data_IF_249398790393
#
_entry.id   IF_249398790393
#
_cell.length_a   1.000
_cell.length_b   1.000
_cell.length_c   1.000
_cell.angle_alpha   90.00
_cell.angle_beta   90.00
_cell.angle_gamma   90.00
#
_symmetry.space_group_name_H-M   'P 1'
#
loop_
_entity.id
_entity.type
_entity.pdbx_description
1 polymer ?
#
# COMPACT_ATOMS: atom_id res chain seq x y z
N UNK A 1 33.69 -13.33 -0.72
CA UNK A 1 32.42 -13.66 -0.72
C UNK A 1 31.68 -11.84 0.18
N UNK A 2 31.24 -11.22 0.45
CA UNK A 2 30.72 -10.46 0.65
C UNK A 2 30.06 -10.96 2.18
N UNK A 3 29.83 -10.16 3.43
CA UNK A 3 29.79 -10.60 4.59
C UNK A 3 28.35 -10.53 4.63
N UNK A 4 27.27 -11.08 5.25
CA UNK A 4 26.26 -11.03 5.18
C UNK A 4 25.60 -9.49 5.64
N UNK A 5 26.14 -9.15 6.99
CA UNK A 5 26.19 -7.43 7.39
C UNK A 5 26.18 -6.79 6.29
N UNK A 6 27.06 -7.21 5.51
CA UNK A 6 26.99 -5.92 4.12
C UNK A 6 26.02 -5.94 3.15
N UNK A 7 25.41 -7.02 3.10
CA UNK A 7 23.75 -7.21 2.35
C UNK A 7 22.94 -6.24 2.62
N UNK A 8 21.98 -5.92 1.91
CA UNK A 8 21.14 -5.00 1.58
C UNK A 8 19.98 -5.89 1.55
N UNK A 9 18.90 -5.91 2.16
CA UNK A 9 17.65 -7.47 1.86
C UNK A 9 16.45 -6.11 1.01
N UNK A 10 15.84 -6.25 1.06
CA UNK A 10 14.85 -5.73 0.17
C UNK A 10 13.26 -6.66 0.37
N UNK A 11 12.18 -5.88 0.92
CA UNK A 11 10.70 -6.51 0.35
C UNK A 11 10.19 -6.04 -0.55
N UNK A 12 10.32 -6.92 -1.96
CA UNK A 12 10.21 -6.78 -3.34
C UNK A 12 8.92 -7.31 -3.80
N UNK A 13 8.43 -6.50 -4.48
CA UNK A 13 7.39 -6.98 -5.74
C UNK A 13 7.95 -6.87 -6.99
N UNK A 14 8.74 -7.83 -8.01
CA UNK A 14 8.82 -8.49 -9.01
C UNK A 14 8.25 -8.84 -10.31
N UNK A 15 7.69 -8.08 -11.69
CA UNK A 15 6.83 -8.15 -12.61
C UNK A 15 8.14 -8.98 -13.39
N UNK A 16 7.42 -9.87 -13.99
CA UNK A 16 7.86 -10.72 -15.14
C UNK A 16 7.13 -10.82 -16.72
N UNK A 17 7.55 -11.38 -17.76
CA UNK A 17 6.69 -11.04 -18.77
C UNK A 17 6.40 -12.41 -19.41
N UNK A 18 5.62 -13.16 -20.15
CA UNK A 18 5.13 -14.44 -20.82
C UNK A 18 6.41 -15.47 -20.46
N UNK A 19 7.64 -15.03 -21.23
CA UNK A 19 8.37 -16.13 -21.18
C UNK A 19 9.62 -15.56 -19.98
N UNK A 20 8.94 -15.33 -18.79
CA UNK A 20 9.54 -15.12 -17.55
C UNK A 20 10.84 -14.46 -17.48
N UNK A 21 11.18 -13.58 -18.45
CA UNK A 21 12.10 -12.34 -18.54
C UNK A 21 11.51 -11.38 -17.48
N UNK A 22 12.24 -10.76 -16.22
CA UNK A 22 12.56 -10.02 -15.49
C UNK A 22 12.24 -8.42 -16.14
N UNK A 23 10.45 -8.01 -15.97
CA UNK A 23 10.77 -7.05 -16.54
C UNK A 23 11.09 -5.03 -15.52
N UNK A 24 10.76 -5.82 -14.34
CA UNK A 24 10.39 -4.19 -13.31
C UNK A 24 10.59 -4.93 -11.91
N UNK A 25 10.68 -4.03 -10.89
CA UNK A 25 10.58 -4.51 -9.33
C UNK A 25 10.42 -3.39 -8.74
N UNK A 26 9.59 -3.53 -7.67
CA UNK A 26 9.13 -2.34 -6.87
C UNK A 26 9.65 -3.01 -5.21
N UNK A 27 10.29 -1.87 -4.97
CA UNK A 27 10.86 -2.09 -3.49
C UNK A 27 9.81 -1.67 -2.48
N UNK A 28 9.19 -2.34 -1.39
CA UNK A 28 8.92 -1.37 -0.42
C UNK A 28 9.20 -0.27 0.35
N UNK A 29 8.36 0.97 -0.07
CA UNK A 29 8.92 2.14 0.43
C UNK A 29 8.53 2.55 2.01
N UNK A 30 7.77 1.79 2.70
CA UNK A 30 7.13 1.88 3.68
C UNK A 30 7.38 0.69 4.48
N UNK A 31 8.04 0.51 5.92
CA UNK A 31 8.17 -0.91 6.45
C UNK A 31 7.99 -0.81 7.80
N UNK A 32 7.90 -2.21 8.01
CA UNK A 32 6.86 -2.26 9.56
C UNK A 32 7.74 -1.72 10.47
N UNK A 33 7.63 -0.81 11.76
CA UNK A 33 8.51 -0.67 12.52
C UNK A 33 8.53 -2.05 13.50
N UNK A 34 9.86 -2.15 14.14
CA UNK A 34 10.07 -3.40 15.24
C UNK A 34 9.19 -4.65 14.48
N UNK A 35 8.92 -4.81 13.15
CA UNK A 35 8.41 -6.06 12.09
C UNK A 35 9.84 -5.93 11.07
N UNK A 36 9.88 -5.00 10.52
CA UNK A 36 11.13 -4.91 9.31
C UNK A 36 12.19 -4.42 9.63
N UNK A 37 12.10 -3.37 10.78
CA UNK A 37 13.09 -2.35 10.88
C UNK A 37 13.01 -2.14 12.35
N UNK A 38 14.38 -1.75 13.25
CA UNK A 38 14.59 -1.08 14.30
C UNK A 38 14.67 0.17 14.71
N UNK A 39 13.49 0.76 14.67
CA UNK A 39 14.01 2.40 15.05
C UNK A 39 14.49 2.33 16.09
N UNK A 40 15.34 3.67 16.14
CA UNK A 40 16.67 4.17 17.05
C UNK A 40 17.13 3.03 17.89
N UNK A 41 17.84 2.31 16.76
CA UNK A 41 19.03 1.22 17.31
C UNK A 41 19.58 1.52 18.02
N UNK A 42 20.10 2.88 18.21
CA UNK A 42 21.79 2.65 18.94
C UNK A 42 21.03 3.57 20.28
N UNK A 43 19.78 3.81 20.89
CA UNK A 43 19.37 3.66 21.73
C UNK A 43 18.72 2.88 22.46
N UNK A 44 18.23 1.99 21.64
CA UNK A 44 17.61 0.70 22.51
C UNK A 44 17.90 -0.58 21.71
N UNK A 45 18.99 -0.79 20.99
CA UNK A 45 19.61 -2.03 20.64
C UNK A 45 20.26 -3.17 21.86
N UNK A 46 20.30 -2.91 22.97
CA UNK A 46 20.82 -3.98 24.02
C UNK A 46 19.61 -3.99 24.68
N UNK A 47 18.58 -3.64 24.77
CA UNK A 47 17.42 -3.77 25.35
C UNK A 47 16.27 -4.50 24.46
N UNK A 48 16.44 -4.53 23.18
CA UNK A 48 15.31 -5.15 22.41
C UNK A 48 15.72 -6.17 21.54
N UNK A 49 17.29 -6.61 21.80
CA UNK A 49 17.80 -8.05 21.22
C UNK A 49 17.27 -8.87 21.97
N UNK A 50 16.59 -8.37 23.14
CA UNK A 50 16.15 -9.52 23.85
C UNK A 50 14.43 -9.98 23.80
N UNK A 51 13.56 -9.05 22.71
CA UNK A 51 12.60 -9.20 22.60
C UNK A 51 12.55 -9.36 21.40
N UNK A 52 13.16 -8.86 20.06
CA UNK A 52 12.99 -9.39 18.72
C UNK A 52 13.13 -10.66 18.44
N UNK A 53 12.26 -11.55 19.32
CA UNK A 53 12.75 -13.42 18.37
C UNK A 53 12.30 -13.47 17.42
N UNK A 54 11.76 -12.53 16.67
CA UNK A 54 10.99 -12.92 15.37
C UNK A 54 11.60 -12.40 14.09
N UNK A 55 12.85 -11.61 14.04
CA UNK A 55 13.40 -11.19 12.61
C UNK A 55 14.89 -11.72 12.76
N UNK A 56 15.26 -12.54 11.55
CA UNK A 56 16.65 -12.65 11.45
C UNK A 56 18.09 -11.44 12.13
N UNK A 57 18.57 -11.38 12.76
CA UNK A 57 19.39 -10.11 13.04
C UNK A 57 19.74 -8.89 11.62
N UNK A 58 19.06 -9.08 10.81
CA UNK A 58 19.11 -7.82 9.86
C UNK A 58 18.01 -7.38 9.52
N UNK A 59 17.93 -5.66 9.53
CA UNK A 59 17.19 -4.67 8.72
C UNK A 59 16.44 -4.92 7.45
N UNK A 60 15.92 -5.23 7.06
CA UNK A 60 14.99 -4.89 5.80
C UNK A 60 15.57 -3.18 5.62
N UNK A 61 15.64 -3.51 3.81
CA UNK A 61 16.37 -1.70 3.13
C UNK A 61 14.81 -1.19 2.64
N UNK A 62 14.66 -0.13 3.34
CA UNK A 62 13.47 0.99 2.26
C UNK A 62 14.07 1.51 0.84
N UNK A 63 12.99 0.82 0.27
CA UNK A 63 12.57 1.35 -1.04
C UNK A 63 12.66 2.79 -1.67
N UNK A 64 13.12 3.45 -2.46
CA UNK A 64 13.32 4.88 -2.55
C UNK A 64 11.89 5.67 -2.42
N UNK A 65 11.21 5.09 -3.08
CA UNK A 65 9.49 6.06 -3.68
C UNK A 65 8.59 4.66 -3.61
N UNK A 66 7.18 5.12 -3.42
CA UNK A 66 6.05 4.48 -4.39
C UNK A 66 6.39 4.77 -5.77
N UNK A 67 6.63 3.80 -6.79
CA UNK A 67 6.25 3.85 -8.06
C UNK A 67 5.05 2.64 -8.68
N UNK A 68 4.56 3.43 -9.73
CA UNK A 68 3.80 2.84 -10.41
C UNK A 68 4.98 1.54 -11.94
N UNK A 69 4.66 0.30 -12.25
CA UNK A 69 4.75 -0.02 -12.87
C UNK A 69 4.61 -0.22 -14.09
N UNK A 70 4.58 -0.32 -15.52
CA UNK A 70 4.33 -0.49 -16.72
C UNK A 70 4.04 -1.80 -17.07
N UNK A 71 2.98 -2.49 -17.52
CA UNK A 71 2.97 -3.86 -18.38
C UNK A 71 2.65 -3.47 -19.75
N UNK A 72 4.05 -3.41 -20.85
CA UNK A 72 3.60 -3.78 -21.87
C UNK A 72 3.72 -5.14 -22.32
N UNK A 73 2.65 -4.92 -23.94
CA UNK A 73 2.56 -6.23 -24.83
C UNK A 73 1.24 -6.97 -23.95
N UNK A 74 0.32 -6.62 -23.03
CA UNK A 74 -0.57 -7.26 -22.67
C UNK A 74 -1.87 -7.40 -24.31
N UNK A 75 -2.04 -8.74 -24.72
CA UNK A 75 -2.77 -8.61 -26.23
C UNK A 75 -4.01 -8.34 -25.44
N UNK A 76 -4.31 -7.22 -25.22
CA UNK A 76 -6.07 -6.61 -25.42
C UNK A 76 -6.34 -6.30 -27.04
N UNK A 77 -7.47 -6.81 -27.62
CA UNK A 77 -7.94 -6.99 -28.98
C UNK A 77 -7.71 -5.85 -29.53
N UNK A 78 -7.55 -4.55 -28.83
CA UNK A 78 -7.53 -2.76 -30.08
C UNK A 78 -6.14 -2.55 -30.06
N UNK A 79 -4.96 -3.17 -30.00
CA UNK A 79 -3.74 -2.53 -29.94
C UNK A 79 -3.24 -2.40 -28.26
N UNK A 80 -1.55 -2.21 -28.80
CA UNK A 80 -0.75 -2.49 -27.89
C UNK A 80 -1.39 -1.76 -26.66
N UNK A 81 -2.25 -2.15 -25.53
CA UNK A 81 -2.55 -1.29 -24.11
C UNK A 81 -1.06 -1.69 -23.14
N UNK A 82 -0.51 -0.89 -22.76
CA UNK A 82 0.29 -0.73 -21.62
C UNK A 82 -0.97 -0.45 -20.25
N UNK A 83 -0.89 -1.32 -19.14
CA UNK A 83 -1.62 -1.61 -18.13
C UNK A 83 -0.47 -0.82 -16.87
N UNK A 84 -0.73 0.48 -16.30
CA UNK A 84 0.22 0.77 -15.11
C UNK A 84 -0.22 0.00 -14.16
N UNK A 85 0.47 -0.52 -13.36
CA UNK A 85 0.06 -1.06 -11.65
C UNK A 85 0.90 -0.62 -10.95
N UNK A 86 0.48 -0.26 -10.04
CA UNK A 86 0.31 0.12 -8.50
C UNK A 86 0.58 -1.01 -7.97
N UNK A 87 1.93 -1.43 -7.00
CA UNK A 87 1.92 -2.60 -6.23
C UNK A 87 2.04 -2.24 -4.48
N UNK A 88 1.25 -2.03 -3.67
CA UNK A 88 1.59 -1.94 -2.51
C UNK A 88 1.43 -2.97 -1.56
N UNK A 89 3.06 -2.72 -0.80
CA UNK A 89 3.17 -4.45 -0.61
C UNK A 89 2.83 -4.18 1.13
N UNK A 90 1.70 -4.99 1.61
CA UNK A 90 1.56 -5.23 3.06
C UNK A 90 1.00 -3.92 3.71
N UNK A 91 2.01 -3.59 4.84
CA UNK A 91 2.00 -2.30 5.65
C UNK A 91 1.64 -1.11 5.01
N UNK A 92 1.72 -0.96 4.02
CA UNK A 92 1.55 0.13 2.92
C UNK A 92 0.25 0.30 2.65
N UNK A 93 -0.34 -0.78 2.25
CA UNK A 93 -1.93 -0.13 2.49
C UNK A 93 -2.74 1.06 3.44
N UNK A 94 -2.49 0.87 4.85
CA UNK A 94 -2.50 1.48 6.03
C UNK A 94 -2.50 2.58 5.55
N UNK A 95 -1.65 3.38 4.66
CA UNK A 95 -0.76 5.16 4.58
C UNK A 95 -1.61 5.34 2.74
N UNK A 96 -2.90 6.57 3.34
CA UNK A 96 -3.26 7.02 2.07
C UNK A 96 -2.84 7.78 1.20
N UNK A 97 -1.86 8.42 2.13
CA UNK A 97 -0.74 9.29 0.88
C UNK A 97 0.23 8.24 0.07
N UNK A 98 0.63 7.14 0.55
CA UNK A 98 1.52 6.45 -0.12
C UNK A 98 0.66 5.83 -1.15
N UNK A 99 -0.33 5.39 -0.79
CA UNK A 99 -1.10 4.57 -2.02
C UNK A 99 -1.26 5.49 -2.91
N UNK A 100 -2.09 6.98 -2.66
CA UNK A 100 -2.44 7.62 -3.72
C UNK A 100 -1.49 8.15 -5.08
N UNK A 101 -0.15 7.99 -4.16
CA UNK A 101 0.94 8.25 -4.96
C UNK A 101 1.05 7.43 -6.01
N UNK A 102 1.02 5.74 -6.09
CA UNK A 102 0.79 5.02 -7.33
C UNK A 102 -0.06 5.53 -8.03
N UNK A 103 -1.27 5.69 -7.56
CA UNK A 103 -2.51 6.38 -8.76
C UNK A 103 -2.13 7.85 -9.39
N UNK A 104 -1.21 8.25 -8.67
CA UNK A 104 -1.01 10.09 -8.95
C UNK A 104 -0.01 9.08 -10.23
N UNK A 105 0.93 8.49 -9.93
CA UNK A 105 2.11 7.94 -10.69
C UNK A 105 1.46 7.03 -11.85
N UNK A 106 0.30 7.29 -12.45
CA UNK A 106 -0.47 6.73 -13.58
C UNK A 106 -1.19 5.29 -13.24
N UNK A 107 -0.85 4.40 -11.96
CA UNK A 107 -1.72 3.59 -11.81
C UNK A 107 -2.99 3.43 -12.12
N UNK A 108 -3.28 2.70 -13.35
CA UNK A 108 -4.89 1.99 -13.82
C UNK A 108 -5.26 0.82 -12.63
N UNK A 109 -4.75 0.15 -11.90
CA UNK A 109 -4.82 -1.31 -11.22
C UNK A 109 -4.00 -0.92 -10.31
N UNK A 110 -4.52 -1.56 -9.12
CA UNK A 110 -3.31 -1.55 -7.28
C UNK A 110 -3.56 -3.74 -7.72
N UNK A 111 -2.25 -3.96 -7.44
CA UNK A 111 -2.14 -4.94 -6.81
C UNK A 111 -1.55 -5.24 -5.80
N UNK A 112 -2.76 -5.57 -4.44
CA UNK A 112 -1.99 -5.24 -2.87
C UNK A 112 -1.91 -6.62 -2.77
N UNK A 113 -0.27 -6.92 -2.74
CA UNK A 113 0.04 -8.27 -1.94
C UNK A 113 0.56 -7.84 -0.30
N UNK A 114 0.20 -9.26 0.38
CA UNK A 114 -0.03 -9.07 1.28
C UNK A 114 0.61 -10.41 2.40
N UNK A 115 1.25 -10.60 3.69
CA UNK A 115 1.07 -11.70 4.15
C UNK A 115 0.91 -11.41 5.91
N UNK A 116 -1.17 -11.53 5.85
CA UNK A 116 -1.16 -11.69 6.82
C UNK A 116 -1.01 -12.72 8.12
N UNK A 117 -0.42 -13.54 7.65
CA UNK A 117 -0.25 -14.62 9.18
C UNK A 117 0.60 -14.42 10.06
N UNK A 118 0.94 -12.96 9.93
CA UNK A 118 1.42 -12.23 11.59
C UNK A 118 -0.31 -12.27 12.59
N UNK A 119 -0.90 -12.20 11.91
CA UNK A 119 -1.80 -11.85 12.53
C UNK A 119 -3.18 -12.93 12.99
N UNK A 120 -2.96 -14.04 12.67
CA UNK A 120 -3.58 -15.33 13.19
C UNK A 120 -4.99 -14.86 12.82
N UNK A 121 -5.81 -15.99 13.47
CA UNK A 121 -7.29 -15.94 13.11
C UNK A 121 -7.91 -14.83 13.93
N UNK A 122 -7.63 -13.42 13.57
CA UNK A 122 -7.82 -12.41 14.10
C UNK A 122 -9.25 -11.35 13.24
N UNK A 123 -9.28 -10.52 13.93
CA UNK A 123 -10.12 -9.73 13.34
C UNK A 123 -9.18 -8.54 12.44
N UNK A 124 -7.63 -8.75 12.37
CA UNK A 124 -7.16 -8.00 11.85
C UNK A 124 -6.74 -8.03 10.14
N UNK A 125 -7.08 -9.55 9.39
CA UNK A 125 -7.13 -9.15 7.82
C UNK A 125 -8.55 -8.90 7.64
N UNK A 126 -9.31 -8.79 7.96
CA UNK A 126 -10.65 -8.15 7.90
C UNK A 126 -10.26 -6.89 7.75
N UNK A 127 -9.92 -6.16 8.97
CA UNK A 127 -9.69 -4.77 8.52
C UNK A 127 -8.65 -4.01 7.62
N UNK A 128 -7.40 -5.16 7.23
CA UNK A 128 -6.90 -4.98 6.27
C UNK A 128 -7.35 -4.72 4.94
N UNK A 129 -8.33 -5.47 4.55
CA UNK A 129 -9.55 -5.86 3.70
C UNK A 129 -10.42 -4.49 3.18
N UNK A 130 -10.99 -4.36 4.73
CA UNK A 130 -11.59 -2.80 4.27
C UNK A 130 -10.73 -1.32 4.05
N UNK A 131 -9.42 -1.65 4.69
CA UNK A 131 -8.58 -0.59 4.52
C UNK A 131 -8.23 -0.33 2.84
N UNK A 132 -8.09 -1.88 2.55
CA UNK A 132 -7.69 -1.86 0.72
C UNK A 132 -8.75 -1.07 0.08
N UNK A 133 -10.34 -1.31 0.43
CA UNK A 133 -11.08 -1.10 -0.06
C UNK A 133 -11.21 0.39 -0.14
N UNK A 134 -11.26 0.88 0.65
CA UNK A 134 -11.01 2.56 1.30
C UNK A 134 -9.73 2.98 -0.32
N UNK A 135 -8.95 2.23 -0.26
CA UNK A 135 -7.95 2.98 -1.03
C UNK A 135 -8.37 2.65 -2.91
N UNK A 136 -9.26 1.53 -3.26
CA UNK A 136 -9.53 1.52 -4.05
C UNK A 136 -10.53 2.64 -4.28
N UNK A 137 -11.64 3.10 -3.29
CA UNK A 137 -12.38 4.33 -3.18
C UNK A 137 -11.80 5.65 -3.43
N UNK A 138 -10.35 5.97 -2.88
CA UNK A 138 -10.14 6.91 -2.76
C UNK A 138 -9.21 6.70 -3.78
N UNK A 139 -8.97 6.58 -4.78
CA UNK A 139 -7.76 6.44 -5.86
C UNK A 139 -8.79 6.03 -7.02
N UNK A 140 -10.34 5.77 -6.98
CA UNK A 140 -11.13 5.30 -8.01
C UNK A 140 -10.37 4.41 -9.00
N UNK A 141 -9.86 3.07 -8.55
CA UNK A 141 -9.31 2.19 -9.10
C UNK A 141 -9.58 0.83 -8.62
N UNK A 142 -9.89 0.24 -9.35
CA UNK A 142 -9.72 -1.22 -8.93
C UNK A 142 -8.41 -2.22 -8.19
N UNK A 143 -8.70 -2.72 -7.35
CA UNK A 143 -7.48 -3.70 -6.59
C UNK A 143 -7.42 -4.88 -6.77
N UNK A 144 -6.73 -5.78 -7.39
CA UNK A 144 -6.79 -6.88 -7.32
C UNK A 144 -5.89 -7.24 -5.85
N UNK A 145 -6.10 -8.22 -4.77
CA UNK A 145 -5.59 -7.98 -3.80
C UNK A 145 -5.16 -9.81 -3.33
N UNK A 146 -3.91 -10.13 -3.23
CA UNK A 146 -3.53 -11.40 -2.44
C UNK A 146 -2.75 -11.01 -1.36
N UNK A 147 -3.65 -12.04 -0.61
CA UNK A 147 -2.86 -12.06 0.65
C UNK A 147 -2.67 -13.42 0.77
N UNK A 148 -1.44 -13.88 1.81
CA UNK A 148 -1.16 -14.76 2.45
C UNK A 148 -1.55 -15.40 3.75
N UNK A 149 -2.22 -16.72 3.86
CA UNK A 149 -3.61 -16.99 4.78
C UNK A 149 -4.60 -15.73 5.51
N UNK A 150 -4.50 -14.56 4.95
CA UNK A 150 -5.16 -13.07 4.95
C UNK A 150 -6.64 -14.02 3.87
N UNK A 151 -7.79 -12.48 3.80
CA UNK A 151 -8.26 -12.29 2.59
C UNK A 151 -8.33 -11.98 1.26
N UNK A 152 -8.27 -12.46 0.47
CA UNK A 152 -8.13 -12.15 -1.04
C UNK A 152 -8.94 -11.67 -1.73
N UNK A 153 -8.77 -10.83 -2.08
CA UNK A 153 -10.31 -10.01 -3.06
C UNK A 153 -10.21 -9.59 -4.45
N UNK A 154 -11.38 -9.64 -5.08
CA UNK A 154 -11.30 -8.45 -6.01
C UNK A 154 -12.22 -7.07 -5.73
N UNK A 155 -11.80 -6.00 -5.76
CA UNK A 155 -12.35 -4.75 -4.80
C UNK A 155 -12.82 -3.80 -6.36
N UNK A 156 -13.90 -3.12 -6.30
CA UNK A 156 -14.18 -2.04 -7.62
C UNK A 156 -13.51 -1.08 -7.27
N UNK A 157 -13.96 -0.07 -8.04
CA UNK A 157 -13.44 1.74 -7.98
C UNK A 157 -14.16 2.42 -7.06
N UNK A 158 -14.97 2.00 -6.00
CA UNK A 158 -15.74 2.25 -5.23
C UNK A 158 -15.51 1.52 -4.03
N UNK A 159 -14.78 0.97 -4.30
CA UNK A 159 -14.53 -0.20 -2.72
C UNK A 159 -15.80 -1.23 -2.20
N UNK A 160 -16.01 -1.53 -3.42
CA UNK A 160 -17.01 -2.75 -3.18
C UNK A 160 -16.27 -3.92 -3.45
N UNK A 161 -16.18 -4.69 -2.75
CA UNK A 161 -15.62 -6.32 -2.44
C UNK A 161 -16.47 -6.98 -3.38
N UNK A 162 -16.03 -7.49 -4.58
CA UNK A 162 -16.77 -8.15 -5.39
C UNK A 162 -16.59 -9.69 -5.14
N UNK A 163 -15.48 -10.11 -5.44
CA UNK A 163 -15.30 -11.66 -4.57
C UNK A 163 -13.86 -11.81 -3.83
N UNK A 164 -14.56 -12.48 -3.04
CA UNK A 164 -13.22 -12.87 -1.64
C UNK A 164 -12.83 -14.36 -1.49
N UNK A 165 -11.64 -14.48 -1.03
CA UNK A 165 -11.69 -15.57 -0.37
C UNK A 165 -11.55 -15.96 0.96
N UNK A 166 -11.78 -17.31 2.08
CA UNK A 166 -11.83 -17.50 3.23
C UNK A 166 -10.36 -16.98 3.85
N UNK A 167 -10.56 -16.78 5.03
CA UNK A 167 -8.53 -16.56 5.72
C UNK A 167 -8.39 -17.68 6.29
N UNK A 168 -7.45 -18.61 5.86
CA UNK A 168 -6.72 -19.32 5.96
C UNK A 168 -7.33 -20.92 5.40
N UNK A 169 -7.77 -20.27 4.30
CA UNK A 169 -8.30 -21.36 3.35
C UNK A 169 -7.40 -21.12 2.09
N UNK A 170 -6.68 -22.71 0.89
CA UNK A 170 -6.21 -22.26 0.07
C UNK A 170 -7.46 -21.82 -0.90
N UNK A 171 -7.13 -20.84 -1.81
CA UNK A 171 -7.89 -20.67 -3.14
C UNK A 171 -7.21 -19.68 -3.87
N UNK A 172 -7.57 -19.57 -5.00
CA UNK A 172 -7.80 -18.00 -5.91
C UNK A 172 -8.99 -17.75 -6.15
N UNK A 173 -8.82 -16.74 -6.80
CA UNK A 173 -10.15 -15.72 -7.93
C UNK A 173 -9.57 -16.02 -9.06
N UNK A 174 -10.60 -15.90 -10.10
CA UNK A 174 -10.31 -15.42 -11.37
C UNK A 174 -11.75 -14.36 -11.77
N UNK A 175 -11.63 -13.19 -12.05
CA UNK A 175 -12.29 -12.32 -12.75
C UNK A 175 -11.39 -11.16 -13.80
N UNK A 176 -12.53 -10.36 -13.96
CA UNK A 176 -12.12 -9.63 -15.14
C UNK A 176 -12.21 -8.05 -13.74
N UNK A 177 -11.01 -7.04 -14.05
CA UNK A 177 -10.56 -6.44 -13.23
C UNK A 177 -10.43 -5.23 -14.44
N UNK A 178 -11.34 -4.46 -14.75
CA UNK A 178 -11.23 -3.06 -15.22
C UNK A 178 -10.63 -2.09 -15.37
N UNK A 179 -9.74 -1.59 -16.01
CA UNK A 179 -8.22 -1.03 -15.99
C UNK A 179 -8.72 0.33 -16.39
N UNK A 180 -8.59 1.55 -15.47
CA UNK A 180 -9.00 2.61 -15.59
C UNK A 180 -8.78 3.11 -17.02
N UNK A 181 -9.44 4.06 -18.04
CA UNK A 181 -9.64 4.41 -19.78
C UNK A 181 -8.48 5.64 -19.15
N UNK A 182 -7.82 5.57 -20.36
CA UNK A 182 -7.27 7.07 -20.71
C UNK A 182 -8.14 8.29 -21.00
N UNK A 183 -7.25 8.81 -19.69
CA UNK A 183 -8.18 10.12 -20.13
C UNK A 183 -8.88 10.73 -18.58
N UNK A 184 -9.04 9.39 -18.40
CA UNK A 184 -9.81 9.75 -16.68
C UNK A 184 -8.84 10.57 -15.63
N UNK A 185 -9.69 11.89 -15.51
CA UNK A 185 -8.88 12.60 -14.36
C UNK A 185 -9.08 11.71 -13.02
N UNK A 186 -7.96 11.79 -12.23
CA UNK A 186 -8.11 11.65 -10.91
C UNK A 186 -8.65 12.40 -10.10
N UNK A 187 -9.02 10.83 -9.06
CA UNK A 187 -10.26 11.51 -8.10
C UNK A 187 -9.49 12.81 -7.22
N UNK A 188 -10.29 13.32 -6.59
CA UNK A 188 -9.86 14.85 -5.74
C UNK A 188 -8.79 14.42 -4.60
N UNK A 189 -9.36 13.10 -3.90
CA UNK A 189 -8.28 12.97 -2.78
C UNK A 189 -6.77 11.96 -3.32
N UNK A 190 -6.48 11.81 -4.71
CA UNK A 190 -5.18 11.73 -5.62
C UNK A 190 -4.90 13.16 -5.35
N UNK A 191 -5.62 14.33 -5.95
CA UNK A 191 -4.87 15.50 -6.43
C UNK A 191 -4.72 15.98 -5.20
N UNK A 192 -4.87 16.20 -4.62
CA UNK A 192 -4.84 17.15 -3.04
C UNK A 192 -5.03 16.55 -1.64
N UNK A 193 -4.72 15.10 -1.64
CA UNK A 193 -4.40 14.71 -0.67
C UNK A 193 -5.64 14.43 1.18
N UNK A 194 -4.91 15.47 1.69
CA UNK A 194 -5.96 15.49 2.79
C UNK A 194 -6.27 17.17 3.45
N UNK A 195 -6.69 18.06 1.84
CA UNK A 195 -6.50 19.49 1.81
C UNK A 195 -8.03 19.74 2.87
N UNK A 196 -8.84 18.53 2.61
CA UNK A 196 -10.18 18.37 3.68
C UNK A 196 -9.62 18.60 5.36
N UNK A 197 -8.66 17.96 5.69
CA UNK A 197 -8.52 18.00 7.27
C UNK A 197 -7.64 19.06 7.48
N UNK A 198 -6.84 19.81 6.40
CA UNK A 198 -6.30 21.14 6.93
C UNK A 198 -7.43 21.92 6.79
N UNK A 199 -8.10 22.23 6.50
CA UNK A 199 -9.17 22.94 6.54
C UNK A 199 -9.96 23.04 7.68
N UNK A 200 -10.36 22.23 7.94
CA UNK A 200 -10.65 21.42 8.98
C UNK A 200 -10.43 21.98 10.46
N UNK A 201 -9.04 22.36 10.10
CA UNK A 201 -8.04 22.25 11.47
C UNK A 201 -7.22 23.60 11.62
N UNK A 202 -7.50 24.55 10.37
CA UNK A 202 -7.51 25.84 9.83
C UNK A 202 -8.96 26.50 10.46
N UNK A 203 -9.99 25.74 10.37
CA UNK A 203 -11.57 26.24 11.01
C UNK A 203 -11.37 26.36 12.39
N UNK A 204 -10.64 25.35 12.95
CA UNK A 204 -10.71 25.34 14.59
C UNK A 204 -10.34 26.04 14.96
N UNK A 205 -8.91 26.35 14.55
CA UNK A 205 -7.72 27.13 14.79
C UNK A 205 -8.02 29.04 14.72
N UNK A 206 -8.86 28.78 13.87
CA UNK A 206 -9.24 30.77 13.56
C UNK A 206 -10.44 30.88 14.72
N UNK A 207 -11.56 29.60 15.10
CA UNK A 207 -12.84 29.65 16.20
C UNK A 207 -11.61 30.10 17.36
N UNK A 208 -10.85 29.33 17.51
CA UNK A 208 -9.98 28.87 19.16
C UNK A 208 -9.54 30.49 19.14
N UNK A 209 -8.78 31.02 18.49
CA UNK A 209 -8.36 32.34 18.42
C UNK A 209 -9.05 33.58 18.64
N UNK A 210 -10.28 33.63 18.03
CA UNK A 210 -11.64 34.36 17.92
C UNK A 210 -11.78 34.21 19.46
N UNK A 211 -11.93 33.19 20.25
CA UNK A 211 -12.32 32.91 21.18
C UNK A 211 -11.79 33.76 22.52
N UNK A 212 -10.05 33.23 22.27
CA UNK A 212 -9.01 33.87 23.08
C UNK A 212 -9.02 35.41 23.25
N UNK A 213 -9.38 35.93 22.37
CA UNK A 213 -9.66 37.16 21.98
C UNK A 213 -10.52 38.09 22.27
N UNK A 214 -11.98 37.40 22.50
CA UNK A 214 -13.29 38.08 23.41
C UNK A 214 -12.96 37.57 24.81
N UNK A 215 -12.47 36.55 25.44
CA UNK A 215 -12.31 36.19 26.72
C UNK A 215 -10.86 37.64 26.82
N UNK A 216 -10.08 38.00 26.55
CA UNK A 216 -9.20 39.42 27.08
C UNK A 216 -9.64 40.41 26.97
N UNK A 217 -11.24 40.68 26.17
CA UNK A 217 -11.78 41.90 25.94
C UNK A 217 -12.42 42.21 26.82
N UNK A 218 -13.08 41.39 27.64
CA UNK A 218 -13.95 41.11 29.08
C UNK A 218 -13.11 41.35 29.94
#
# INVERSE_FOLDING_TARGET
>A
PPRLEDLSFFDSAFLFDPAGRRLDRYDKAHLVPFGEYLPYRWLFGRFIRAIATGSAGQDVTEGKSPRSVTLSGLETGDGEPSVTVGVPICYELLFPDLVRRFVGDGADVLFAITNDAWYGRTGAPYQFLVMTAMRSAEGRVWTARAANTGVSALIDERGRVREQTRIFERGFLVGEVPVRPPGVADSFYVRHGDLFVWLCWGGLLALWVRALVQRRGR
#
